data_IF_452303696654
#
_entry.id   IF_452303696654
#
_cell.length_a   1.000
_cell.length_b   1.000
_cell.length_c   1.000
_cell.angle_alpha   90.00
_cell.angle_beta   90.00
_cell.angle_gamma   90.00
#
_symmetry.space_group_name_H-M   'P 1'
#
loop_
_entity.id
_entity.type
_entity.pdbx_description
1 polymer ?
#
# COMPACT_ATOMS: atom_id res chain seq x y z
N UNK A 1 20.32 -37.29 11.33
CA UNK A 1 20.54 -36.13 11.72
C UNK A 1 19.02 -35.25 11.12
N UNK A 2 18.54 -34.74 11.85
CA UNK A 2 17.08 -33.84 10.94
C UNK A 2 17.53 -32.67 10.34
N UNK A 3 17.66 -32.47 8.61
CA UNK A 3 17.76 -30.88 8.53
C UNK A 3 16.71 -30.03 9.01
N UNK A 4 17.39 -28.90 9.71
CA UNK A 4 16.78 -27.89 10.20
C UNK A 4 16.20 -27.49 8.87
N UNK A 5 14.77 -27.37 8.99
CA UNK A 5 14.13 -26.06 7.93
C UNK A 5 14.80 -25.09 7.14
N UNK A 6 15.35 -24.64 5.99
CA UNK A 6 16.26 -23.98 5.98
C UNK A 6 14.87 -22.46 5.96
N UNK A 7 15.42 -21.74 6.96
CA UNK A 7 14.40 -20.23 7.17
C UNK A 7 14.61 -19.47 5.54
N UNK A 8 13.21 -19.85 4.74
CA UNK A 8 13.88 -18.38 3.92
C UNK A 8 14.08 -16.97 4.37
N UNK A 9 14.76 -16.15 3.45
CA UNK A 9 15.51 -14.81 4.20
C UNK A 9 13.93 -13.95 3.80
N UNK A 10 13.14 -13.35 4.53
CA UNK A 10 12.11 -12.14 5.19
C UNK A 10 12.13 -11.88 3.52
N UNK A 11 12.81 -11.83 3.00
CA UNK A 11 13.06 -10.78 1.58
C UNK A 11 12.14 -11.69 0.45
N UNK A 12 12.57 -13.24 0.66
CA UNK A 12 12.25 -13.83 -0.43
C UNK A 12 10.44 -13.74 -0.26
N UNK A 13 10.48 -14.19 1.36
CA UNK A 13 9.11 -14.45 1.91
C UNK A 13 7.98 -12.92 1.51
N UNK A 14 8.74 -12.06 1.59
CA UNK A 14 7.95 -10.68 1.71
C UNK A 14 8.26 -9.70 0.57
N UNK A 15 9.11 -9.72 -0.72
CA UNK A 15 9.56 -9.08 -1.53
C UNK A 15 8.75 -7.65 -1.76
N UNK A 16 10.03 -6.62 -1.91
CA UNK A 16 9.32 -5.22 -2.25
C UNK A 16 8.87 -4.76 -3.20
N UNK A 17 8.74 -5.63 -4.49
CA UNK A 17 7.71 -5.72 -5.62
C UNK A 17 6.88 -6.88 -6.20
N UNK A 18 6.21 -6.94 -7.10
CA UNK A 18 5.11 -8.09 -6.88
C UNK A 18 5.68 -8.03 -8.88
N UNK A 19 6.40 -6.82 -9.45
CA UNK A 19 6.75 -7.28 -10.67
C UNK A 19 5.79 -6.27 -11.79
N UNK A 20 4.60 -5.72 -11.37
CA UNK A 20 3.53 -5.12 -11.77
C UNK A 20 3.77 -3.94 -12.71
N UNK A 21 3.35 -3.21 -13.06
CA UNK A 21 3.42 -1.46 -13.19
C UNK A 21 2.47 -0.63 -12.08
N UNK A 22 3.72 0.38 -11.39
CA UNK A 22 2.33 1.22 -10.79
C UNK A 22 1.43 1.89 -11.35
N UNK A 23 1.25 2.01 -12.82
CA UNK A 23 0.04 2.37 -13.12
C UNK A 23 -0.37 1.88 -14.44
N UNK A 24 -1.36 1.78 -14.63
CA UNK A 24 -2.25 1.27 -16.27
C UNK A 24 -1.59 2.42 -17.60
N UNK A 25 -1.87 3.30 -17.26
CA UNK A 25 -1.65 4.76 -18.22
C UNK A 25 -1.41 6.10 -17.74
N UNK A 26 -0.71 7.02 -18.56
CA UNK A 26 -0.58 8.33 -18.12
C UNK A 26 -1.61 9.36 -17.22
N UNK A 27 -2.80 8.87 -17.37
CA UNK A 27 -3.51 9.64 -16.85
C UNK A 27 -3.95 9.34 -15.28
N UNK A 28 -3.76 8.01 -15.02
CA UNK A 28 -3.79 7.31 -13.75
C UNK A 28 -2.82 8.13 -12.57
N UNK A 29 -1.80 7.54 -13.44
CA UNK A 29 -0.08 8.07 -12.53
C UNK A 29 -0.07 9.24 -12.36
N UNK A 30 -0.49 10.06 -13.28
CA UNK A 30 -0.82 11.56 -12.89
C UNK A 30 -1.92 12.17 -11.54
N UNK A 31 -2.35 11.22 -12.11
CA UNK A 31 -3.35 11.65 -10.40
C UNK A 31 -3.21 11.25 -9.28
N UNK A 32 -2.45 9.60 -9.40
CA UNK A 32 -1.82 8.96 -8.50
C UNK A 32 -0.49 9.96 -7.77
N UNK A 33 0.02 10.29 -8.51
CA UNK A 33 1.57 11.64 -8.39
C UNK A 33 0.84 12.84 -7.89
N UNK A 34 0.04 13.59 -8.22
CA UNK A 34 -1.56 14.47 -7.76
C UNK A 34 -1.32 13.91 -6.58
N UNK A 35 -2.46 13.58 -5.96
CA UNK A 35 -3.01 12.91 -4.95
C UNK A 35 -1.40 12.63 -3.62
N UNK A 36 -1.00 11.89 -4.11
CA UNK A 36 0.21 11.58 -2.73
C UNK A 36 0.92 12.88 -2.56
N UNK A 37 1.72 13.61 -3.86
CA UNK A 37 2.28 14.98 -3.66
C UNK A 37 1.50 16.30 -2.52
N UNK A 38 0.31 15.95 -3.08
CA UNK A 38 -0.45 17.23 -2.25
C UNK A 38 -0.87 16.52 -0.63
N UNK A 39 -0.34 15.35 -0.51
CA UNK A 39 -0.98 15.15 0.92
C UNK A 39 0.25 14.64 1.58
N UNK A 40 1.40 15.01 0.86
CA UNK A 40 2.75 14.51 1.44
C UNK A 40 3.31 16.73 1.73
N UNK A 41 2.66 17.24 0.66
CA UNK A 41 2.71 18.92 1.19
C UNK A 41 1.57 19.31 2.45
N UNK A 42 0.97 18.95 2.28
CA UNK A 42 -0.37 18.74 3.46
C UNK A 42 0.23 18.61 5.24
N UNK A 43 0.78 17.72 4.90
CA UNK A 43 1.40 17.45 6.47
C UNK A 43 2.47 17.18 5.82
N UNK A 44 3.37 18.22 5.51
CA UNK A 44 4.71 18.40 5.81
C UNK A 44 5.41 19.41 7.02
N UNK A 45 4.70 19.54 7.27
CA UNK A 45 5.33 19.74 8.92
C UNK A 45 5.22 18.54 9.92
N UNK A 46 4.00 17.47 9.73
CA UNK A 46 4.16 16.29 10.71
C UNK A 46 4.97 15.19 10.17
N UNK A 47 6.28 15.30 11.13
CA UNK A 47 6.96 14.12 11.09
C UNK A 47 6.50 12.14 11.21
N UNK A 48 4.97 12.09 11.88
CA UNK A 48 4.84 11.33 11.99
C UNK A 48 3.53 11.45 11.20
N UNK A 49 2.79 11.47 9.88
CA UNK A 49 2.62 11.19 8.96
C UNK A 49 3.41 10.65 7.40
N UNK A 50 3.23 9.40 7.23
CA UNK A 50 3.81 8.85 6.18
C UNK A 50 2.77 8.88 5.03
N UNK A 51 3.23 9.27 3.61
CA UNK A 51 2.72 9.19 2.41
C UNK A 51 3.25 8.28 1.97
N UNK A 52 2.57 7.37 0.74
CA UNK A 52 3.29 6.50 -0.10
C UNK A 52 2.36 6.35 -1.60
N UNK A 53 2.71 6.05 -2.56
CA UNK A 53 2.40 5.55 -3.49
C UNK A 53 2.75 4.00 -4.19
N UNK A 54 1.47 3.53 -4.55
CA UNK A 54 2.18 2.24 -4.66
C UNK A 54 3.25 1.50 -4.10
N UNK A 55 2.81 1.34 -2.88
CA UNK A 55 3.74 0.14 -2.05
C UNK A 55 3.03 -0.51 -1.14
N UNK A 56 3.41 -1.54 -1.65
CA UNK A 56 3.17 -3.07 -1.69
C UNK A 56 2.99 -2.96 0.47
N UNK A 57 1.77 -3.12 0.38
CA UNK A 57 1.45 -3.52 2.01
C UNK A 57 1.32 -4.64 2.36
N UNK A 58 1.90 -5.19 3.62
CA UNK A 58 1.43 -6.54 4.02
C UNK A 58 1.33 -6.70 5.72
N UNK A 59 0.09 -6.79 5.69
CA UNK A 59 -1.16 -6.35 6.49
C UNK A 59 -0.66 -7.39 7.78
N UNK A 60 -0.23 -8.87 7.66
CA UNK A 60 -0.17 -9.54 8.58
C UNK A 60 1.64 -10.42 8.01
N UNK A 61 1.98 -10.66 9.06
CA UNK A 61 3.25 -11.40 8.56
C UNK A 61 3.37 -13.34 8.15
N UNK A 62 2.14 -13.08 6.91
CA UNK A 62 2.23 -14.37 6.12
C UNK A 62 2.30 -14.40 4.78
N UNK A 63 3.26 -15.37 4.27
CA UNK A 63 2.91 -15.90 2.76
C UNK A 63 1.97 -16.30 2.21
N UNK A 64 1.12 -16.53 2.78
CA UNK A 64 -0.54 -17.12 2.59
C UNK A 64 -0.98 -15.99 2.13
N UNK A 65 -0.61 -15.23 2.54
CA UNK A 65 -1.75 -13.96 2.14
C UNK A 65 -0.76 -12.64 1.08
N UNK A 66 -1.27 -12.50 0.27
CA UNK A 66 -0.39 -11.87 -0.23
C UNK A 66 -0.78 -10.38 -0.33
N UNK A 67 0.23 -9.45 -0.37
CA UNK A 67 0.19 -7.66 -0.08
C UNK A 67 -0.66 -6.96 -1.23
N UNK A 68 -1.33 -6.12 -0.70
CA UNK A 68 -2.12 -4.94 -1.17
C UNK A 68 -1.26 -3.85 -1.41
N UNK A 69 -1.42 -3.52 -2.79
CA UNK A 69 -1.02 -2.02 -3.12
C UNK A 69 -2.20 -0.81 -3.65
N UNK A 70 -2.23 -0.02 -2.24
CA UNK A 70 -2.93 0.95 -2.77
C UNK A 70 -2.03 1.97 -3.52
N UNK A 71 -3.28 2.95 -4.05
CA UNK A 71 -2.89 3.93 -5.45
C UNK A 71 -1.98 4.93 -4.51
N UNK A 72 -2.14 5.36 -3.46
CA UNK A 72 -1.99 5.96 -2.20
C UNK A 72 -2.62 5.60 -1.04
N UNK A 73 -1.82 5.62 0.00
CA UNK A 73 -1.69 5.20 1.24
C UNK A 73 -1.07 6.30 2.00
N UNK A 74 -2.02 7.04 3.40
CA UNK A 74 -1.65 7.72 4.36
C UNK A 74 -1.58 7.13 6.00
N UNK A 75 -0.54 7.26 6.80
CA UNK A 75 -0.38 6.77 7.94
C UNK A 75 0.13 7.59 8.96
N UNK A 76 -0.68 7.81 10.21
CA UNK A 76 -0.44 8.52 10.68
C UNK A 76 0.38 7.62 11.79
N UNK A 77 0.84 8.30 12.90
CA UNK A 77 1.42 7.89 13.94
C UNK A 77 2.84 6.94 13.46
N UNK A 78 3.90 7.12 12.17
CA UNK A 78 4.66 6.60 11.18
C UNK A 78 5.34 7.56 10.84
N UNK A 79 6.91 7.33 10.90
CA UNK A 79 7.68 8.40 10.61
C UNK A 79 8.18 8.49 9.08
N UNK A 80 8.29 9.60 8.69
CA UNK A 80 8.40 9.58 7.39
C UNK A 80 9.59 8.93 6.70
N UNK A 81 10.17 8.06 5.81
CA UNK A 81 11.50 7.92 5.44
C UNK A 81 11.04 6.55 3.88
N UNK A 82 12.17 6.41 3.31
CA UNK A 82 12.09 5.36 2.46
C UNK A 82 11.85 3.91 3.15
N UNK A 83 10.70 2.81 2.38
CA UNK A 83 10.73 1.82 2.48
C UNK A 83 10.89 0.93 0.92
N UNK A 84 10.51 0.31 1.26
CA UNK A 84 10.15 -1.13 -0.26
C UNK A 84 8.91 -1.39 -0.10
N UNK A 85 8.24 -1.79 1.22
CA UNK A 85 7.27 -2.29 1.34
C UNK A 85 6.67 -2.08 2.76
N UNK A 86 5.28 -1.49 2.81
CA UNK A 86 5.15 -1.39 4.12
C UNK A 86 4.95 -2.54 5.14
N UNK A 87 5.62 -3.53 5.75
CA UNK A 87 5.65 -4.50 6.60
C UNK A 87 4.79 -3.74 7.90
N UNK A 88 3.38 -4.16 8.26
CA UNK A 88 2.71 -3.89 9.46
C UNK A 88 3.56 -4.25 11.02
N UNK A 89 3.84 -5.34 10.94
CA UNK A 89 4.88 -6.16 12.09
C UNK A 89 5.98 -5.17 12.33
N UNK A 90 6.36 -4.68 11.34
CA UNK A 90 7.79 -3.64 11.29
C UNK A 90 7.18 -2.18 11.74
N UNK A 91 6.00 -1.63 11.95
CA UNK A 91 5.31 -0.64 11.59
C UNK A 91 4.96 -0.37 12.64
N UNK A 92 4.82 -0.92 14.00
CA UNK A 92 4.75 -0.62 15.28
C UNK A 92 2.57 -1.74 15.10
N UNK A 93 2.77 -2.41 13.87
CA UNK A 93 1.28 -2.87 13.73
C UNK A 93 0.25 -2.36 13.44
N UNK A 94 0.33 -0.89 13.08
CA UNK A 94 -0.51 0.52 12.52
C UNK A 94 -0.27 0.53 11.15
N UNK A 95 -1.80 -0.05 10.85
CA UNK A 95 -2.56 -0.27 9.42
C UNK A 95 -2.51 1.39 9.06
N UNK A 96 -2.38 1.31 7.62
CA UNK A 96 -2.67 2.94 6.84
C UNK A 96 -4.04 2.57 7.36
N UNK A 97 -4.79 4.50 7.58
CA UNK A 97 -5.58 5.09 8.26
C UNK A 97 -6.59 5.23 6.67
N UNK A 98 -6.17 5.61 5.88
CA UNK A 98 -6.49 6.27 4.59
C UNK A 98 -5.98 5.82 3.34
N UNK A 99 -6.93 5.15 2.54
CA UNK A 99 -6.28 4.62 1.28
C UNK A 99 -7.45 5.22 -0.16
N UNK A 100 -6.66 5.20 -1.32
CA UNK A 100 -7.01 6.22 -2.81
C UNK A 100 -6.43 5.09 -3.30
N UNK A 101 -7.91 4.57 -4.51
CA UNK A 101 -7.84 4.26 -5.29
C UNK A 101 -7.79 5.16 -6.97
N UNK A 102 -7.05 5.45 -7.87
CA UNK A 102 -7.50 6.04 -9.22
C UNK A 102 -7.89 5.20 -10.43
N UNK A 103 -9.14 4.98 -10.39
CA UNK A 103 -9.45 4.55 -11.80
C UNK A 103 -8.68 4.46 -13.20
N UNK A 104 -8.81 4.13 -13.59
CA UNK A 104 -8.43 3.17 -15.31
C UNK A 104 -8.95 2.24 -15.87
N UNK A 105 -9.27 2.41 -17.26
CA UNK A 105 -9.80 1.85 -18.40
C UNK A 105 -9.51 -0.17 -17.43
N UNK A 106 -8.53 -0.16 -17.02
CA UNK A 106 -8.61 -1.98 -16.73
C UNK A 106 -9.02 -1.90 -15.26
N UNK A 107 -9.73 -1.10 -14.47
CA UNK A 107 -9.77 -1.56 -13.29
C UNK A 107 -10.97 -2.19 -13.52
N UNK A 108 -11.47 -3.37 -12.55
CA UNK A 108 -13.09 -4.01 -12.69
C UNK A 108 -13.68 -4.02 -11.47
N UNK A 109 -14.59 -4.26 -11.68
CA UNK A 109 -15.97 -4.05 -10.27
C UNK A 109 -14.91 -5.02 -9.93
N UNK A 110 -14.84 -6.44 -9.65
CA UNK A 110 -14.54 -7.65 -8.73
C UNK A 110 -13.32 -6.86 -7.92
N UNK A 111 -12.42 -6.52 -8.66
CA UNK A 111 -10.52 -6.13 -8.52
C UNK A 111 -11.50 -4.83 -6.79
N UNK A 112 -11.99 -3.96 -7.34
CA UNK A 112 -12.41 -2.73 -6.38
C UNK A 112 -12.95 -3.51 -5.25
N UNK A 113 -14.11 -4.23 -5.19
CA UNK A 113 -14.69 -4.89 -4.14
C UNK A 113 -13.84 -5.73 -3.77
N UNK A 114 -12.90 -7.01 -4.06
CA UNK A 114 -11.39 -7.24 -3.57
C UNK A 114 -10.39 -6.35 -2.29
N UNK A 115 -10.10 -5.75 -2.69
CA UNK A 115 -9.67 -4.27 -2.53
C UNK A 115 -9.73 -3.61 -1.30
N UNK A 116 -11.70 -3.07 -1.22
CA UNK A 116 -12.53 -2.42 -0.58
C UNK A 116 -13.00 -3.56 0.87
N UNK A 117 -12.85 -4.82 0.89
CA UNK A 117 -13.05 -6.12 1.79
C UNK A 117 -11.41 -6.21 2.38
N UNK A 118 -10.14 -5.86 1.87
CA UNK A 118 -9.20 -6.51 2.34
C UNK A 118 -9.29 -4.95 3.70
N UNK A 119 -9.14 -3.67 2.63
CA UNK A 119 -8.60 -2.56 3.40
C UNK A 119 -10.40 -2.78 4.77
N UNK A 120 -11.00 -2.99 4.48
CA UNK A 120 -12.23 -3.11 5.56
C UNK A 120 -11.94 -4.42 6.31
N UNK A 121 -11.24 -4.93 6.15
CA UNK A 121 -10.59 -6.13 7.28
C UNK A 121 -9.41 -6.08 7.87
N UNK A 122 -8.35 -5.00 7.16
CA UNK A 122 -6.87 -4.69 8.18
C UNK A 122 -7.23 -3.26 8.40
N UNK A 123 -8.45 -2.94 8.74
CA UNK A 123 -8.69 -1.72 9.76
C UNK A 123 -8.33 -0.16 8.46
N UNK A 124 -8.70 0.15 7.07
CA UNK A 124 -8.54 1.48 6.55
C UNK A 124 -9.71 1.80 7.36
N UNK A 125 -9.54 3.20 7.88
CA UNK A 125 -10.60 4.00 8.06
C UNK A 125 -11.19 4.76 7.19
N UNK A 126 -10.84 5.17 6.13
CA UNK A 126 -11.26 5.84 4.74
C UNK A 126 -10.80 5.41 3.66
N UNK A 127 -11.61 5.18 2.45
CA UNK A 127 -11.48 5.05 1.27
C UNK A 127 -11.92 5.63 0.17
N UNK A 128 -10.92 5.96 -0.47
CA UNK A 128 -11.53 6.89 -1.51
C UNK A 128 -11.30 6.25 -2.70
N UNK A 129 -12.55 6.09 -4.00
CA UNK A 129 -12.13 5.97 -4.98
C UNK A 129 -12.32 7.37 -6.07
N UNK A 130 -11.17 7.41 -6.97
CA UNK A 130 -11.09 8.70 -7.83
C UNK A 130 -11.41 8.17 -9.15
N UNK A 131 -12.46 8.85 -9.58
CA UNK A 131 -12.34 8.93 -11.22
C UNK A 131 -12.18 10.17 -12.13
N UNK A 132 -10.92 9.79 -12.63
CA UNK A 132 -10.49 11.00 -13.53
C UNK A 132 -11.29 11.45 -14.74
N UNK A 133 -12.53 10.84 -14.75
CA UNK A 133 -13.25 10.56 -15.88
C UNK A 133 -14.90 12.01 -16.05
#
# INVERSE_FOLDING_TARGET
MSAVPEILPDNVLFPDSDGQPTADNTEQFRWIVTIKENLEILFAQDPLVFVAGDLLWYSVRSPLLPPTAPDVLVVFGRPKGRRGSYRQWQEDNIAPQVVFEVLSPSNTRTELERKFQFYETYGVEEYYIYDPD
#
